data_IF_453255951057
#
_entry.id   IF_453255951057
#
_cell.length_a   1.000
_cell.length_b   1.000
_cell.length_c   1.000
_cell.angle_alpha   90.00
_cell.angle_beta   90.00
_cell.angle_gamma   90.00
#
_symmetry.space_group_name_H-M   'P 1'
#
loop_
_entity.id
_entity.type
_entity.pdbx_description
1 polymer ?
#
# COMPACT_ATOMS: atom_id res chain seq x y z
N UNK A 1 0.39 -6.27 -31.61
CA UNK A 1 -0.35 -7.23 -30.58
C UNK A 1 -1.08 -7.91 -31.44
N UNK A 2 -1.23 -9.01 -31.31
CA UNK A 2 -1.85 -10.48 -31.16
C UNK A 2 -3.40 -10.28 -30.78
N UNK A 3 -4.39 -10.22 -31.97
CA UNK A 3 -5.99 -9.82 -31.30
C UNK A 3 -6.47 -10.05 -30.50
N UNK A 4 -5.88 -11.47 -30.07
CA UNK A 4 -6.21 -12.42 -28.73
C UNK A 4 -6.28 -11.82 -27.36
N UNK A 5 -5.28 -10.48 -27.25
CA UNK A 5 -4.89 -10.23 -26.13
C UNK A 5 -6.37 -8.87 -25.57
N UNK A 6 -6.90 -8.37 -26.09
CA UNK A 6 -8.27 -7.77 -26.17
C UNK A 6 -9.43 -8.25 -25.47
N UNK A 7 -9.40 -9.56 -25.20
CA UNK A 7 -10.83 -10.63 -25.06
C UNK A 7 -10.68 -10.33 -23.14
N UNK A 8 -11.65 -10.13 -22.75
CA UNK A 8 -11.99 -10.58 -21.55
C UNK A 8 -11.28 -11.73 -20.71
N UNK A 9 -10.77 -11.97 -20.10
CA UNK A 9 -10.16 -13.27 -18.85
C UNK A 9 -11.94 -14.23 -18.66
N UNK A 10 -12.39 -14.85 -19.61
CA UNK A 10 -13.63 -15.49 -19.61
C UNK A 10 -13.54 -16.61 -18.68
N UNK A 11 -12.29 -17.41 -18.07
CA UNK A 11 -11.72 -18.24 -16.71
C UNK A 11 -10.84 -17.83 -15.83
N UNK A 12 -11.22 -17.99 -14.78
CA UNK A 12 -10.55 -17.72 -13.33
C UNK A 12 -9.34 -18.43 -13.80
N UNK A 13 -8.70 -19.61 -14.37
CA UNK A 13 -7.78 -19.46 -14.48
C UNK A 13 -6.27 -18.09 -15.11
N UNK A 14 -7.37 -17.69 -16.53
CA UNK A 14 -6.78 -16.57 -16.88
C UNK A 14 -6.62 -15.46 -16.41
N UNK A 15 -7.92 -14.90 -15.52
CA UNK A 15 -7.76 -14.24 -14.22
C UNK A 15 -6.48 -13.81 -13.91
N UNK A 16 -6.28 -15.30 -12.97
CA UNK A 16 -5.07 -16.12 -12.40
C UNK A 16 -3.51 -15.51 -13.14
N UNK A 17 -3.45 -15.85 -14.31
CA UNK A 17 -2.47 -15.81 -14.88
C UNK A 17 -2.29 -14.27 -15.42
N UNK A 18 -3.13 -13.55 -15.78
CA UNK A 18 -2.84 -12.08 -15.86
C UNK A 18 -2.10 -11.22 -14.14
N UNK A 19 -3.50 -11.99 -13.37
CA UNK A 19 -2.93 -10.65 -11.71
C UNK A 19 -1.36 -11.51 -11.58
N UNK A 20 -0.53 -13.05 -11.89
CA UNK A 20 0.78 -13.04 -11.75
C UNK A 20 1.52 -12.40 -12.08
N UNK A 21 1.06 -11.90 -13.51
CA UNK A 21 1.84 -10.94 -14.80
C UNK A 21 2.03 -10.18 -13.91
N UNK A 22 1.15 -8.92 -13.86
CA UNK A 22 1.30 -7.77 -13.47
C UNK A 22 1.85 -7.54 -11.92
N UNK A 23 2.08 -8.71 -11.10
CA UNK A 23 3.05 -9.06 -9.94
C UNK A 23 4.07 -9.30 -10.34
N UNK A 24 4.36 -10.32 -11.17
CA UNK A 24 5.72 -10.03 -12.02
C UNK A 24 6.42 -8.76 -12.20
N UNK A 25 5.51 -8.25 -13.06
CA UNK A 25 6.11 -7.13 -13.88
C UNK A 25 6.07 -5.68 -12.76
N UNK A 26 5.40 -5.69 -11.93
CA UNK A 26 5.15 -4.86 -10.58
C UNK A 26 6.48 -4.69 -9.98
N UNK A 27 6.77 -6.04 -9.32
CA UNK A 27 7.83 -5.94 -8.52
C UNK A 27 9.05 -5.99 -8.91
N UNK A 28 9.34 -6.32 -10.45
CA UNK A 28 10.32 -6.04 -11.32
C UNK A 28 11.19 -4.64 -11.47
N UNK A 29 9.76 -3.92 -11.81
CA UNK A 29 9.89 -2.25 -11.90
C UNK A 29 9.85 -1.63 -10.87
N UNK A 30 9.43 -2.05 -9.90
CA UNK A 30 9.74 -2.07 -8.59
C UNK A 30 10.30 -1.41 -7.79
N UNK A 31 11.57 -2.89 -8.11
CA UNK A 31 13.08 -3.02 -7.23
C UNK A 31 13.74 -2.11 -6.27
N UNK A 32 13.77 -0.82 -7.33
CA UNK A 32 14.42 0.20 -7.01
C UNK A 32 13.75 1.11 -5.96
N UNK A 33 12.10 0.60 -5.60
CA UNK A 33 11.58 1.69 -4.80
C UNK A 33 11.32 1.27 -3.71
N UNK A 34 11.25 -0.52 -3.37
CA UNK A 34 11.36 -1.02 -1.50
C UNK A 34 12.90 -0.58 -1.46
N UNK A 35 13.57 -0.10 -2.31
CA UNK A 35 14.83 -0.43 -1.18
C UNK A 35 14.81 1.40 -1.08
N UNK A 36 14.70 2.02 -1.72
CA UNK A 36 13.95 3.29 -1.51
C UNK A 36 13.29 3.73 -0.72
N UNK A 37 12.28 3.08 -0.35
CA UNK A 37 11.71 3.32 1.24
C UNK A 37 12.14 3.14 2.28
N UNK A 38 12.74 1.55 2.10
CA UNK A 38 13.47 1.09 3.20
C UNK A 38 14.69 2.01 3.79
N UNK A 39 15.69 2.65 3.32
CA UNK A 39 16.32 3.47 3.49
C UNK A 39 15.82 4.69 4.02
N UNK A 40 14.52 5.38 3.22
CA UNK A 40 14.17 6.77 3.86
C UNK A 40 13.38 6.70 5.24
N UNK A 41 12.98 4.87 5.33
CA UNK A 41 12.56 4.75 6.80
C UNK A 41 13.76 4.55 7.96
N UNK A 42 14.64 4.29 7.47
CA UNK A 42 15.71 3.57 8.42
C UNK A 42 16.61 5.54 8.82
N UNK A 43 16.40 6.32 7.45
CA UNK A 43 16.75 7.53 7.98
C UNK A 43 15.82 8.63 8.65
N UNK A 44 14.70 8.17 8.54
CA UNK A 44 13.58 8.82 9.69
C UNK A 44 13.88 8.57 10.97
N UNK A 45 14.09 6.93 11.27
CA UNK A 45 14.21 6.33 12.49
C UNK A 45 15.54 7.13 13.31
N UNK A 46 16.37 6.75 12.43
CA UNK A 46 17.43 7.61 12.85
C UNK A 46 18.40 6.26 13.60
N UNK A 47 19.47 6.73 14.44
CA UNK A 47 20.83 5.94 15.32
C UNK A 47 21.46 5.49 14.23
N UNK A 48 21.49 3.57 14.30
CA UNK A 48 22.68 3.24 13.91
C UNK A 48 22.19 2.82 12.14
N UNK A 49 20.96 2.46 11.80
CA UNK A 49 20.13 2.77 10.66
C UNK A 49 20.09 3.63 10.02
N UNK A 50 20.60 5.03 10.22
CA UNK A 50 20.77 6.03 9.36
C UNK A 50 21.98 5.46 8.64
N UNK A 51 22.97 5.11 9.10
CA UNK A 51 24.33 4.70 8.52
C UNK A 51 24.69 3.70 7.76
N UNK A 52 25.35 3.75 6.81
CA UNK A 52 25.65 2.08 6.09
C UNK A 52 26.65 1.46 7.13
N UNK A 53 26.13 0.08 6.90
CA UNK A 53 26.61 -0.88 7.81
C UNK A 53 28.45 -1.18 7.89
N UNK A 54 28.95 -0.89 6.56
CA UNK A 54 30.46 -0.73 6.56
C UNK A 54 30.85 0.50 7.06
N UNK A 55 30.08 1.68 7.10
CA UNK A 55 31.14 2.79 7.62
C UNK A 55 30.70 2.43 9.56
N UNK A 56 29.68 2.25 10.01
CA UNK A 56 29.94 2.15 11.22
C UNK A 56 30.89 1.07 11.59
N UNK A 57 31.48 -0.08 10.94
CA UNK A 57 32.21 -1.17 11.35
C UNK A 57 33.50 -0.36 11.03
N UNK A 58 33.37 0.62 9.99
CA UNK A 58 35.00 1.51 9.62
C UNK A 58 35.06 2.56 10.79
N UNK A 59 34.37 2.83 10.91
CA UNK A 59 34.07 4.27 12.91
C UNK A 59 34.72 3.53 13.70
N UNK A 60 33.90 1.90 13.75
CA UNK A 60 34.25 1.07 14.91
C UNK A 60 36.04 0.66 15.29
N UNK A 61 36.39 0.82 14.13
CA UNK A 61 37.51 0.05 13.86
C UNK A 61 38.61 1.25 13.78
N UNK A 62 38.14 2.56 13.40
CA UNK A 62 39.20 3.53 13.76
C UNK A 62 39.02 3.81 15.57
N UNK A 63 38.45 3.39 16.23
CA UNK A 63 38.15 3.60 17.90
C UNK A 63 36.74 5.23 17.70
N UNK A 64 36.37 5.50 16.38
CA UNK A 64 35.44 6.28 16.69
C UNK A 64 33.42 5.93 16.95
N UNK A 65 33.13 6.77 17.49
CA UNK A 65 31.74 6.05 17.14
C UNK A 65 30.73 7.47 15.97
N UNK A 66 29.62 6.67 15.07
CA UNK A 66 28.99 7.36 14.40
C UNK A 66 28.18 8.56 15.22
N UNK A 67 28.05 9.57 15.24
CA UNK A 67 27.45 10.56 15.66
C UNK A 67 26.14 10.44 14.65
N UNK A 68 24.91 10.39 15.46
CA UNK A 68 23.75 10.60 14.56
C UNK A 68 22.92 11.52 15.39
N UNK A 69 22.44 12.63 14.06
CA UNK A 69 22.01 13.70 14.88
C UNK A 69 20.22 13.39 14.15
N UNK A 70 19.68 13.61 14.65
CA UNK A 70 17.44 12.99 13.94
C UNK A 70 17.41 14.19 13.26
N UNK A 71 17.38 15.23 12.48
CA UNK A 71 16.97 16.03 12.42
C UNK A 71 15.94 16.13 11.57
N UNK A 72 16.12 14.81 11.03
CA UNK A 72 14.46 14.83 9.92
C UNK A 72 13.32 14.34 10.44
N UNK A 73 13.41 13.82 11.62
CA UNK A 73 12.40 13.05 12.26
C UNK A 73 11.71 14.25 12.67
N UNK A 74 12.11 15.44 13.45
CA UNK A 74 11.74 16.69 14.02
C UNK A 74 11.12 17.66 12.35
N UNK A 75 12.02 17.55 11.67
CA UNK A 75 11.48 18.09 10.28
C UNK A 75 10.02 17.71 9.73
N UNK A 76 9.88 16.01 9.96
CA UNK A 76 8.63 15.37 9.79
C UNK A 76 7.49 15.61 10.65
N UNK A 77 7.98 15.69 11.59
CA UNK A 77 6.67 15.83 12.70
C UNK A 77 6.80 17.62 12.53
N UNK A 78 7.01 18.58 12.14
CA UNK A 78 6.94 20.24 11.77
C UNK A 78 6.07 20.29 10.68
N UNK A 79 6.33 19.45 9.36
CA UNK A 79 5.18 19.26 8.37
C UNK A 79 4.00 19.06 8.13
N UNK A 80 4.07 18.11 9.28
CA UNK A 80 2.37 17.38 9.51
C UNK A 80 1.77 18.05 10.85
N UNK A 81 2.99 18.33 11.49
CA UNK A 81 1.75 19.60 12.73
C UNK A 81 1.15 20.46 12.02
N UNK A 82 1.86 21.00 10.49
CA UNK A 82 1.58 22.50 9.78
C UNK A 82 0.33 22.15 9.11
N UNK A 83 0.04 20.37 8.49
CA UNK A 83 -0.93 20.09 7.61
C UNK A 83 -1.91 19.81 8.83
N UNK A 84 -2.11 19.16 9.60
CA UNK A 84 -2.66 19.24 11.17
C UNK A 84 -3.49 20.69 10.86
N UNK A 85 -3.00 21.46 11.04
CA UNK A 85 -3.38 22.79 11.62
C UNK A 85 -3.95 23.55 10.13
N UNK A 86 -3.77 23.00 8.86
CA UNK A 86 -4.36 23.66 7.84
C UNK A 86 -5.09 22.09 7.16
N UNK A 87 -5.88 21.72 7.83
CA UNK A 87 -6.73 20.56 7.03
C UNK A 87 -6.96 20.61 5.76
N UNK A 88 -7.01 20.55 4.57
CA UNK A 88 -7.12 20.61 3.16
C UNK A 88 -8.90 20.08 3.36
N UNK A 89 -9.53 20.67 2.95
CA UNK A 89 -10.87 20.06 2.80
C UNK A 89 -11.86 19.51 1.52
N UNK A 90 -12.74 18.71 1.34
CA UNK A 90 -13.20 18.56 0.24
C UNK A 90 -14.27 19.70 -0.31
N UNK A 91 -14.36 20.19 -1.68
CA UNK A 91 -15.12 20.82 -1.97
C UNK A 91 -15.52 20.57 -3.51
N UNK A 92 -16.72 19.97 -4.10
CA UNK A 92 -16.87 19.47 -5.22
C UNK A 92 -17.42 21.09 -5.66
N UNK A 93 -16.32 21.64 -7.12
CA UNK A 93 -16.57 22.84 -7.68
C UNK A 93 -18.06 22.60 -8.79
N UNK A 94 -18.87 23.41 -8.75
CA UNK A 94 -19.48 23.25 -9.98
C UNK A 94 -19.06 23.52 -11.42
N UNK A 95 -19.00 22.60 -12.46
CA UNK A 95 -18.54 22.71 -14.14
C UNK A 95 -19.85 24.30 -14.79
N UNK A 96 -19.35 24.78 -15.70
CA UNK A 96 -19.72 25.59 -16.14
C UNK A 96 -21.46 25.36 -16.79
N UNK A 97 -21.52 24.06 -16.76
CA UNK A 97 -23.10 23.43 -16.59
C UNK A 97 -23.72 23.05 -15.81
N UNK A 98 -23.06 23.00 -14.61
CA UNK A 98 -23.25 22.66 -13.66
C UNK A 98 -24.52 23.14 -12.33
N UNK A 99 -25.41 22.58 -11.73
CA UNK A 99 -26.01 23.85 -10.97
C UNK A 99 -25.33 23.62 -9.39
N UNK A 100 -25.08 24.80 -9.04
CA UNK A 100 -24.20 25.39 -7.57
C UNK A 100 -24.63 24.22 -6.78
N UNK A 101 -26.55 24.15 -6.71
CA UNK A 101 -27.43 23.27 -5.74
C UNK A 101 -26.90 21.81 -5.17
N UNK A 102 -26.16 21.46 -6.60
CA UNK A 102 -25.76 19.73 -7.17
C UNK A 102 -24.47 20.19 -6.45
N UNK A 103 -23.72 20.82 -6.51
CA UNK A 103 -22.35 20.83 -5.89
C UNK A 103 -22.50 20.88 -4.39
N UNK A 104 -23.31 21.68 -3.93
CA UNK A 104 -23.14 21.62 -2.40
C UNK A 104 -24.26 20.69 -1.72
N UNK A 105 -24.64 19.75 -2.39
CA UNK A 105 -25.37 18.88 -2.18
C UNK A 105 -24.21 18.03 -1.74
N UNK A 106 -23.58 17.31 -2.91
CA UNK A 106 -22.66 16.26 -3.52
C UNK A 106 -21.18 16.74 -2.05
N UNK A 107 -21.09 18.05 -2.03
CA UNK A 107 -19.88 18.36 -1.26
C UNK A 107 -20.61 17.61 0.68
N UNK A 108 -21.30 18.20 0.91
CA UNK A 108 -22.21 17.75 2.05
C UNK A 108 -22.34 16.16 2.21
N UNK A 109 -22.47 15.40 1.22
CA UNK A 109 -22.53 14.24 1.01
C UNK A 109 -21.26 13.38 0.76
N UNK A 110 -19.97 14.20 0.36
CA UNK A 110 -18.72 14.05 0.35
C UNK A 110 -18.21 13.81 1.76
N UNK A 111 -18.47 15.45 2.38
CA UNK A 111 -17.87 15.31 4.24
C UNK A 111 -18.65 14.86 5.18
N UNK A 112 -19.83 14.30 4.91
CA UNK A 112 -20.61 13.37 5.65
C UNK A 112 -20.10 11.95 5.56
N UNK A 113 -19.46 11.30 4.65
CA UNK A 113 -18.33 9.91 4.40
C UNK A 113 -17.15 10.32 4.59
N UNK A 114 -16.53 11.42 4.75
CA UNK A 114 -15.49 11.83 5.28
C UNK A 114 -15.63 11.56 6.49
N UNK A 115 -16.43 11.65 7.22
CA UNK A 115 -16.87 12.38 9.04
C UNK A 115 -17.18 11.16 9.26
N UNK A 116 -17.65 10.17 8.60
CA UNK A 116 -17.71 8.82 9.12
C UNK A 116 -16.54 7.87 9.47
N UNK A 117 -16.09 7.86 8.38
CA UNK A 117 -14.96 7.19 8.27
C UNK A 117 -13.56 7.69 9.10
N UNK A 118 -13.37 9.09 10.18
CA UNK A 118 -12.27 9.64 10.51
C UNK A 118 -11.72 10.24 9.79
N UNK A 119 -11.45 10.25 8.33
CA UNK A 119 -10.54 10.59 7.24
C UNK A 119 -9.50 11.64 7.42
N UNK A 120 -9.86 12.49 8.46
CA UNK A 120 -9.06 13.39 8.72
C UNK A 120 -7.36 12.63 9.62
N UNK A 121 -8.05 11.92 10.11
CA UNK A 121 -6.69 11.27 10.67
C UNK A 121 -5.90 10.46 9.86
N UNK A 122 -6.79 9.35 9.22
CA UNK A 122 -6.12 8.79 7.90
C UNK A 122 -4.77 9.17 7.22
N UNK A 123 -5.81 10.34 6.61
CA UNK A 123 -5.24 11.32 5.42
C UNK A 123 -3.99 12.18 6.38
N UNK A 124 -3.90 12.35 7.50
CA UNK A 124 -2.75 13.03 8.30
C UNK A 124 -1.70 11.88 8.46
N UNK A 125 -1.95 10.89 8.87
CA UNK A 125 -1.49 9.45 8.93
C UNK A 125 -1.09 9.00 7.76
N UNK A 126 -1.45 9.62 6.53
CA UNK A 126 -0.77 9.17 4.96
C UNK A 126 0.15 9.81 4.66
N UNK A 127 -0.27 11.48 5.36
CA UNK A 127 0.66 12.39 4.92
C UNK A 127 1.88 12.26 5.43
N UNK A 128 2.19 11.84 7.10
CA UNK A 128 3.25 11.78 7.51
C UNK A 128 4.30 10.51 6.92
N UNK A 129 3.48 9.28 6.51
CA UNK A 129 4.00 8.41 5.85
C UNK A 129 4.75 8.97 4.68
N UNK A 130 3.92 9.59 3.48
CA UNK A 130 4.40 10.07 2.68
C UNK A 130 5.46 10.73 2.49
N UNK A 131 5.48 11.56 3.74
CA UNK A 131 6.72 12.23 3.93
C UNK A 131 8.22 11.72 3.67
N UNK A 132 8.01 10.38 4.94
CA UNK A 132 8.98 9.72 5.80
C UNK A 132 9.59 8.67 4.55
N UNK A 133 8.64 7.70 4.00
CA UNK A 133 8.67 6.65 2.94
C UNK A 133 8.36 6.94 1.30
N UNK A 134 8.28 8.51 1.58
CA UNK A 134 8.21 9.05 -0.16
C UNK A 134 7.15 8.70 -1.18
N UNK A 135 6.06 7.59 -0.23
CA UNK A 135 4.85 7.39 -0.92
C UNK A 135 4.08 7.35 0.15
N UNK A 136 2.58 8.40 -0.15
CA UNK A 136 1.19 7.61 1.14
C UNK A 136 -0.16 6.92 0.36
N UNK A 137 -0.68 6.32 0.40
CA UNK A 137 -1.76 5.17 0.12
C UNK A 137 -2.66 5.71 1.36
N UNK A 138 -3.78 5.64 0.28
CA UNK A 138 -5.22 5.40 1.32
C UNK A 138 -6.20 4.57 -0.05
N UNK A 139 -6.95 3.56 0.80
CA UNK A 139 -7.45 2.63 0.22
C UNK A 139 -9.18 3.03 0.63
N UNK A 140 -9.91 2.83 -0.39
CA UNK A 140 -11.28 3.16 -0.60
C UNK A 140 -12.22 1.72 -0.71
N UNK A 141 -12.92 1.30 0.47
CA UNK A 141 -13.31 0.05 0.19
C UNK A 141 -15.10 0.16 0.51
N UNK A 142 -15.48 -1.15 0.14
CA UNK A 142 -17.34 -0.91 0.32
C UNK A 142 -17.24 -2.18 1.29
N UNK A 143 -17.70 -1.63 2.91
CA UNK A 143 -17.56 -2.45 4.00
C UNK A 143 -18.71 -2.69 4.07
N UNK A 144 -19.29 -4.22 4.18
CA UNK A 144 -20.77 -4.61 4.30
C UNK A 144 -21.04 -5.30 5.51
N UNK A 145 -19.95 -5.04 6.85
CA UNK A 145 -19.70 -5.71 7.88
C UNK A 145 -20.57 -5.17 8.80
N UNK A 146 -21.35 -4.11 9.02
CA UNK A 146 -21.92 -3.16 9.63
C UNK A 146 -23.23 -2.93 9.24
N UNK A 147 -23.44 -2.43 7.62
CA UNK A 147 -25.11 -2.56 7.01
C UNK A 147 -24.53 -3.32 6.02
N UNK A 148 -25.24 -4.76 5.74
CA UNK A 148 -24.83 -5.57 4.62
C UNK A 148 -26.12 -4.91 3.64
N UNK A 149 -27.02 -4.44 3.55
CA UNK A 149 -27.98 -3.92 2.39
C UNK A 149 -27.59 -2.56 1.21
N UNK A 150 -26.69 -1.45 2.31
CA UNK A 150 -26.50 -0.26 2.01
C UNK A 150 -25.05 -0.06 1.65
N UNK A 151 -24.00 -0.60 2.55
CA UNK A 151 -22.20 -0.72 2.24
C UNK A 151 -21.99 0.25 2.99
N UNK A 152 -21.28 0.76 3.60
CA UNK A 152 -20.27 1.77 4.38
C UNK A 152 -19.40 1.87 3.22
N UNK A 153 -19.12 2.98 3.10
CA UNK A 153 -17.67 3.34 2.54
C UNK A 153 -16.43 2.99 3.99
N UNK A 154 -15.94 2.33 3.56
CA UNK A 154 -14.30 1.95 4.64
C UNK A 154 -13.35 2.79 4.38
N UNK A 155 -12.80 3.95 4.55
CA UNK A 155 -11.37 4.59 4.00
C UNK A 155 -9.93 4.59 5.09
N UNK A 156 -9.29 4.13 4.90
CA UNK A 156 -8.04 4.07 6.07
C UNK A 156 -6.90 3.62 5.43
N UNK A 157 -5.56 3.94 5.75
CA UNK A 157 -3.98 3.76 5.72
C UNK A 157 -4.21 2.45 4.80
N UNK A 158 -3.05 2.29 4.00
CA UNK A 158 -2.50 0.89 3.66
C UNK A 158 -1.18 1.12 3.95
N UNK A 159 -0.41 0.07 4.58
CA UNK A 159 0.81 0.34 4.30
C UNK A 159 1.60 0.08 2.77
N UNK A 160 2.19 1.70 2.75
CA UNK A 160 2.92 1.36 1.16
C UNK A 160 3.77 -0.13 0.61
N UNK A 161 4.34 -0.30 1.21
CA UNK A 161 5.01 -1.46 1.13
C UNK A 161 4.34 -2.47 0.64
N UNK A 162 3.42 -3.01 0.94
CA UNK A 162 1.98 -3.91 0.56
C UNK A 162 1.53 -2.89 -0.96
N UNK A 163 1.32 -2.15 -1.03
CA UNK A 163 1.28 -1.80 -2.37
C UNK A 163 2.23 -1.37 -3.77
N UNK A 164 2.01 -1.99 -4.68
CA UNK A 164 2.42 -2.16 -5.91
C UNK A 164 1.72 -1.69 -7.26
N UNK A 165 2.07 -0.21 -7.88
CA UNK A 165 1.90 0.22 -8.85
C UNK A 165 2.33 0.19 -9.88
N UNK A 166 1.78 0.67 -11.00
CA UNK A 166 2.43 -0.28 -12.53
C UNK A 166 3.17 0.83 -12.62
N UNK A 167 4.52 -0.10 -13.02
CA UNK A 167 6.03 0.70 -13.21
C UNK A 167 6.09 1.39 -13.42
N UNK A 168 5.00 1.54 -15.47
CA UNK A 168 5.36 2.74 -16.20
C UNK A 168 3.83 3.61 -16.04
N UNK A 169 3.74 4.07 -14.67
CA UNK A 169 2.65 5.25 -14.32
C UNK A 169 3.28 6.50 -14.60
N UNK A 170 3.41 7.36 -15.53
CA UNK A 170 4.04 8.51 -15.25
C UNK A 170 3.56 9.91 -14.76
N UNK A 171 2.37 9.76 -14.72
CA UNK A 171 1.38 10.72 -13.83
C UNK A 171 0.95 10.21 -12.58
N UNK A 172 0.47 11.47 -12.01
CA UNK A 172 0.01 11.48 -10.22
C UNK A 172 -1.12 10.82 -10.34
N UNK A 173 -1.90 11.37 -10.94
CA UNK A 173 -3.31 10.87 -11.54
C UNK A 173 -3.47 9.41 -12.01
N UNK A 174 -3.50 8.59 -11.17
CA UNK A 174 -3.00 6.77 -11.53
C UNK A 174 -4.24 6.77 -12.40
N UNK A 175 -5.66 7.48 -12.58
CA UNK A 175 -6.99 6.90 -13.14
C UNK A 175 -6.82 7.44 -14.56
N UNK A 176 -5.45 8.19 -15.04
CA UNK A 176 -5.64 9.00 -16.29
C UNK A 176 -5.35 7.57 -17.40
N UNK A 177 -6.13 7.70 -18.53
CA UNK A 177 -6.18 6.79 -19.41
C UNK A 177 -4.97 6.25 -19.85
N UNK A 178 -4.24 7.11 -20.43
CA UNK A 178 -2.98 7.09 -21.63
C UNK A 178 -1.67 7.01 -20.72
N UNK A 179 -1.55 7.51 -19.30
CA UNK A 179 0.10 7.54 -18.95
C UNK A 179 -0.08 7.07 -17.26
N UNK A 180 -1.57 6.83 -16.72
CA UNK A 180 -1.82 6.43 -15.43
C UNK A 180 -1.41 4.71 -15.30
N UNK A 181 -2.12 4.42 -14.10
CA UNK A 181 -1.21 2.92 -14.14
C UNK A 181 -2.36 1.52 -15.05
N UNK A 182 -2.29 0.98 -15.33
CA UNK A 182 -2.87 -0.35 -16.10
C UNK A 182 -3.05 -0.98 -14.67
N UNK A 183 -2.70 -0.77 -13.91
CA UNK A 183 -3.10 -2.01 -11.97
C UNK A 183 -2.64 -1.63 -11.15
N UNK A 184 -3.14 -1.48 -10.40
CA UNK A 184 -2.70 -1.57 -8.94
C UNK A 184 -2.85 -2.59 -8.34
N UNK A 185 -1.94 -3.46 -6.92
CA UNK A 185 -2.47 -4.19 -6.13
C UNK A 185 -1.61 -4.20 -5.15
N UNK A 186 -3.25 -4.28 -3.83
CA UNK A 186 -2.44 -4.09 -2.24
C UNK A 186 -2.77 -5.78 -2.30
N UNK A 187 -1.91 -5.70 -1.13
CA UNK A 187 -1.69 -6.96 0.10
C UNK A 187 -2.22 -6.74 1.50
N UNK A 188 -2.60 -7.42 1.96
CA UNK A 188 -2.55 -7.46 3.42
C UNK A 188 -3.05 -8.60 3.85
N UNK A 189 -2.63 -9.34 5.32
CA UNK A 189 -2.25 -10.27 6.16
C UNK A 189 -3.69 -10.20 6.75
N UNK A 190 -4.72 -10.70 6.56
CA UNK A 190 -5.84 -10.97 7.63
C UNK A 190 -6.24 -12.52 7.84
N UNK A 191 -7.15 -12.49 8.80
CA UNK A 191 -6.80 -13.56 9.82
C UNK A 191 -7.64 -14.82 9.26
N UNK A 192 -7.80 -16.07 9.06
CA UNK A 192 -8.09 -16.86 8.55
C UNK A 192 -9.65 -17.16 8.66
N UNK A 193 -9.99 -17.04 9.95
CA UNK A 193 -11.23 -17.51 10.41
C UNK A 193 -12.11 -15.92 9.45
N UNK A 194 -11.94 -14.71 9.68
CA UNK A 194 -12.23 -13.68 8.61
C UNK A 194 -12.72 -14.39 7.37
N UNK A 195 -11.79 -14.85 6.70
CA UNK A 195 -11.70 -15.17 5.18
C UNK A 195 -12.67 -16.71 4.91
N UNK A 196 -12.61 -17.74 5.88
CA UNK A 196 -13.95 -18.36 5.75
C UNK A 196 -14.77 -17.93 6.11
N UNK A 197 -15.35 -17.23 7.21
CA UNK A 197 -16.73 -16.37 7.10
C UNK A 197 -16.95 -15.79 5.91
N UNK A 198 -16.13 -15.09 4.90
CA UNK A 198 -16.18 -14.13 3.88
C UNK A 198 -16.27 -15.57 2.60
N UNK A 199 -15.67 -15.95 2.15
CA UNK A 199 -15.46 -17.47 1.33
C UNK A 199 -15.82 -19.19 1.71
N UNK A 200 -17.42 -19.44 2.30
CA UNK A 200 -17.46 -20.70 2.67
C UNK A 200 -17.57 -21.60 2.20
N UNK A 201 -17.25 -21.60 0.68
CA UNK A 201 -17.19 -22.51 -0.20
C UNK A 201 -15.90 -23.05 -0.66
N UNK A 202 -14.86 -22.17 0.10
CA UNK A 202 -13.45 -22.16 -0.47
C UNK A 202 -12.96 -22.83 0.42
N UNK A 203 -13.33 -22.84 1.49
CA UNK A 203 -12.61 -22.85 3.52
C UNK A 203 -11.27 -24.70 2.66
N UNK A 204 -12.35 -25.37 2.48
CA UNK A 204 -11.52 -27.01 2.21
C UNK A 204 -9.92 -26.67 1.51
N UNK A 205 -10.30 -25.69 0.09
CA UNK A 205 -8.88 -25.36 -0.74
C UNK A 205 -7.82 -24.69 -0.10
N UNK A 206 -8.60 -23.52 0.80
CA UNK A 206 -8.10 -22.68 1.73
C UNK A 206 -7.18 -23.55 2.40
N UNK A 207 -7.50 -24.37 3.33
CA UNK A 207 -6.64 -25.04 4.04
C UNK A 207 -5.60 -26.07 3.28
N UNK A 208 -5.78 -26.63 2.54
CA UNK A 208 -5.63 -27.63 1.69
C UNK A 208 -4.41 -27.03 1.12
N UNK A 209 -4.08 -25.80 0.12
CA UNK A 209 -3.33 -25.01 -0.33
C UNK A 209 -2.34 -24.71 0.78
N UNK A 210 -2.34 -24.53 2.17
CA UNK A 210 -1.38 -24.62 3.21
C UNK A 210 -0.93 -22.87 2.85
N UNK A 211 -0.13 -22.25 3.62
CA UNK A 211 0.36 -21.35 3.77
C UNK A 211 1.41 -21.14 2.93
N UNK A 212 1.23 -21.34 1.09
CA UNK A 212 2.20 -21.11 0.29
C UNK A 212 2.01 -19.28 0.11
N UNK A 213 2.93 -19.13 0.48
CA UNK A 213 3.24 -17.33 0.08
C UNK A 213 3.88 -17.61 -1.41
N UNK A 214 2.59 -16.34 -2.02
CA UNK A 214 2.82 -16.91 -3.38
C UNK A 214 4.24 -16.21 -4.13
N UNK A 215 5.09 -15.54 -3.32
CA UNK A 215 6.23 -15.04 -3.27
C UNK A 215 7.53 -16.11 -3.01
N UNK A 216 7.22 -17.30 -2.54
CA UNK A 216 8.32 -18.22 -2.51
C UNK A 216 7.95 -19.03 -3.45
N UNK A 217 7.19 -18.85 -4.91
CA UNK A 217 7.31 -19.52 -5.87
C UNK A 217 7.10 -18.79 -7.45
N UNK A 218 8.02 -17.44 -6.81
CA UNK A 218 8.14 -16.29 -8.36
C UNK A 218 9.22 -15.95 -8.14
N UNK A 219 10.14 -16.78 -8.35
CA UNK A 219 12.01 -16.53 -8.15
C UNK A 219 12.56 -15.31 -8.95
N UNK A 220 13.12 -13.66 -8.08
CA UNK A 220 14.13 -13.52 -8.91
C UNK A 220 14.35 -12.05 -8.44
N UNK A 221 13.09 -11.37 -8.07
CA UNK A 221 13.60 -10.23 -7.29
C UNK A 221 12.84 -9.85 -6.31
N UNK A 222 12.79 -11.01 -4.88
CA UNK A 222 12.50 -10.88 -3.58
C UNK A 222 13.50 -10.29 -2.88
N UNK A 223 14.81 -9.91 -3.13
CA UNK A 223 15.68 -9.16 -2.39
C UNK A 223 15.09 -8.56 -0.90
N UNK A 224 14.69 -7.65 -1.66
CA UNK A 224 14.19 -6.27 -1.33
C UNK A 224 12.66 -6.49 -0.01
N UNK A 225 11.86 -7.02 -0.38
CA UNK A 225 10.77 -7.58 0.75
C UNK A 225 11.23 -8.54 1.17
N UNK A 226 11.99 -9.41 1.33
CA UNK A 226 12.31 -10.87 2.26
C UNK A 226 13.51 -10.39 2.97
N UNK A 227 14.65 -9.71 2.85
CA UNK A 227 15.18 -9.12 3.84
C UNK A 227 14.85 -8.10 5.00
N UNK A 228 13.66 -7.39 4.26
CA UNK A 228 12.47 -6.41 5.22
C UNK A 228 11.95 -7.53 5.96
N UNK A 229 11.37 -8.22 5.46
CA UNK A 229 11.11 -9.77 6.12
C UNK A 229 11.46 -10.43 6.93
N UNK A 230 13.07 -10.80 6.42
CA UNK A 230 13.62 -11.73 7.33
C UNK A 230 14.72 -11.06 8.26
N UNK A 231 14.83 -9.53 8.55
CA UNK A 231 15.55 -8.91 9.08
C UNK A 231 17.51 -9.08 8.79
N UNK A 232 17.78 -8.26 8.42
CA UNK A 232 18.86 -7.72 8.18
C UNK A 232 18.92 -7.24 9.47
N UNK A 233 19.53 -7.56 10.71
CA UNK A 233 19.30 -7.93 12.32
C UNK A 233 19.81 -6.94 13.01
N UNK A 234 19.09 -6.03 13.72
CA UNK A 234 19.48 -5.99 15.52
C UNK A 234 18.02 -5.45 15.84
N UNK A 235 17.47 -6.85 16.77
CA UNK A 235 16.65 -6.31 17.89
C UNK A 235 17.35 -5.42 18.64
N UNK A 236 16.68 -4.32 18.83
CA UNK A 236 16.65 -3.34 19.61
C UNK A 236 15.07 -3.27 20.26
N UNK A 237 14.94 -3.72 21.35
CA UNK A 237 13.45 -3.12 22.19
C UNK A 237 13.31 -2.00 22.53
N UNK A 238 12.67 -0.93 21.64
CA UNK A 238 12.73 0.32 22.16
C UNK A 238 11.05 0.34 22.69
N UNK A 239 10.25 0.51 23.70
CA UNK A 239 9.12 0.79 24.12
C UNK A 239 8.03 0.32 23.92
N UNK A 240 7.23 0.00 24.83
CA UNK A 240 6.16 -0.78 25.07
C UNK A 240 4.57 -0.14 24.14
N UNK A 241 5.25 0.99 23.70
CA UNK A 241 3.50 1.84 22.89
C UNK A 241 4.14 1.99 21.47
N UNK A 242 5.67 1.58 21.25
CA UNK A 242 6.18 1.65 19.86
C UNK A 242 6.40 0.79 18.99
N UNK A 243 5.52 -0.20 18.77
CA UNK A 243 4.72 -0.93 17.73
C UNK A 243 5.07 -1.10 16.44
N UNK A 244 6.10 -0.58 15.83
CA UNK A 244 6.11 -1.04 14.45
C UNK A 244 5.84 -2.76 14.11
N UNK A 245 4.90 -3.13 14.00
CA UNK A 245 5.13 -4.59 13.79
C UNK A 245 5.53 -5.09 12.58
N UNK A 246 7.26 -5.59 13.68
CA UNK A 246 7.77 -6.48 12.81
C UNK A 246 7.28 -8.14 12.82
N UNK A 247 6.26 -8.85 12.50
CA UNK A 247 6.29 -9.85 12.95
C UNK A 247 6.96 -10.71 12.22
N UNK A 248 7.61 -11.74 12.49
CA UNK A 248 7.56 -13.34 11.33
C UNK A 248 7.07 -13.48 10.22
N UNK A 249 6.88 -13.98 9.29
CA UNK A 249 5.95 -13.79 8.21
C UNK A 249 5.54 -15.51 8.56
N UNK A 250 6.61 -16.66 9.32
CA UNK A 250 6.56 -18.08 9.73
C UNK A 250 4.90 -17.73 10.23
N UNK A 251 5.45 -16.71 12.02
CA UNK A 251 4.12 -16.37 12.66
C UNK A 251 3.28 -16.47 12.15
N UNK A 252 2.86 -14.84 10.99
CA UNK A 252 1.66 -14.51 10.47
C UNK A 252 0.85 -15.56 9.14
N UNK A 253 2.07 -16.70 9.32
CA UNK A 253 1.27 -17.42 8.25
C UNK A 253 0.59 -18.36 8.82
N UNK A 254 0.67 -18.75 10.74
CA UNK A 254 0.20 -19.55 10.91
C UNK A 254 -1.57 -19.22 10.91
N UNK A 255 -1.46 -18.24 11.32
CA UNK A 255 -3.09 -17.76 12.10
C UNK A 255 -3.83 -16.68 11.10
N UNK A 256 -3.11 -16.25 9.71
CA UNK A 256 -3.49 -15.20 8.82
C UNK A 256 -3.07 -15.90 7.05
N UNK A 257 -3.71 -15.15 6.16
CA UNK A 257 -3.80 -15.85 4.50
C UNK A 257 -3.54 -14.35 4.58
N UNK A 258 -2.38 -14.32 3.39
CA UNK A 258 -2.38 -13.08 2.66
C UNK A 258 -3.01 -12.91 1.40
N UNK A 259 -4.32 -12.32 1.86
CA UNK A 259 -5.02 -11.54 0.47
C UNK A 259 -4.91 -10.49 -0.43
N UNK A 260 -5.49 -10.89 -1.42
CA UNK A 260 -4.54 -9.33 -2.34
C UNK A 260 -5.65 -9.02 -3.42
N UNK A 261 -6.03 -7.91 -3.21
CA UNK A 261 -6.73 -6.65 -3.83
C UNK A 261 -6.24 -6.33 -5.40
N UNK A 262 -6.25 -6.92 -6.40
CA UNK A 262 -5.90 -6.04 -7.76
C UNK A 262 -6.60 -5.35 -8.74
N UNK A 263 -6.73 -4.64 -8.97
CA UNK A 263 -7.62 -3.56 -10.01
C UNK A 263 -6.57 -3.73 -10.71
N UNK A 264 -7.37 -3.09 -11.91
CA UNK A 264 -6.70 -3.09 -13.06
C UNK A 264 -8.00 -3.07 -14.59
N UNK A 265 -7.26 -1.84 -15.19
CA UNK A 265 -7.64 -1.34 -16.45
C UNK A 265 -7.68 -1.91 -17.48
N UNK A 266 -9.30 -2.36 -18.16
CA UNK A 266 -9.15 -3.06 -19.13
C UNK A 266 -9.65 -2.32 -20.78
N UNK A 267 -8.97 -2.15 -21.64
CA UNK A 267 -8.98 -1.66 -22.81
C UNK A 267 -10.49 -1.91 -23.54
N UNK A 268 -11.22 -1.29 -23.43
CA UNK A 268 -12.69 -1.37 -23.89
C UNK A 268 -12.71 -1.16 -25.47
N UNK A 269 -13.11 -1.70 -26.52
CA UNK A 269 -13.25 -1.95 -27.82
C UNK A 269 -13.69 0.07 -27.97
N UNK A 270 -12.75 0.36 -29.06
CA UNK A 270 -13.26 1.89 -29.19
C UNK A 270 -14.27 1.86 -30.19
N UNK A 271 -15.43 1.79 -30.26
CA UNK A 271 -16.71 2.72 -30.65
C UNK A 271 -16.56 3.61 -31.31
N UNK A 272 -15.62 3.53 -32.79
CA UNK A 272 -15.70 4.15 -33.53
C UNK A 272 -16.84 4.71 -34.03
N UNK A 273 -17.99 5.96 -33.71
CA UNK A 273 -19.16 6.20 -34.76
C UNK A 273 -18.65 7.08 -36.18
#
# INVERSE_FOLDING_TARGET
MPENDLEHPKTNDEILRKVIAFRADGVAGSANFFDRIQKAEDFTIGGDLQWDPGVIEAARLDGKFTLTIPIVGAQIDQLSGAEIQNPMDFIVENTKEGSAAISRILTALVKQAADSELIRFEKSQTFESGIGSGQGCIGVFIDKTNDPKHANLRIEKLNEHNVISDPNASVYNINKKDRGAKYVSYEEWIDKELIHVEYPKKKTELEGRGNQSFFGAITGNVIGIIDWMKGRGQQKETGTFGTRERTDVEVMSKSRYLKSHTWWREPKKAIHW
#
